data_IF_904873524099
#
_entry.id   IF_904873524099
#
_cell.length_a   1.000
_cell.length_b   1.000
_cell.length_c   1.000
_cell.angle_alpha   90.00
_cell.angle_beta   90.00
_cell.angle_gamma   90.00
#
_symmetry.space_group_name_H-M   'P 1'
#
loop_
_entity.id
_entity.type
_entity.pdbx_description
1 polymer ?
#
# COMPACT_ATOMS: atom_id res chain seq x y z
N UNK A 1 11.83 -16.76 10.93
CA UNK A 1 11.04 -15.77 10.81
C UNK A 1 9.46 -16.37 11.53
N UNK A 2 8.90 -15.75 12.75
CA UNK A 2 8.20 -15.70 13.65
C UNK A 2 6.61 -14.83 12.86
N UNK A 3 5.68 -15.45 12.61
CA UNK A 3 4.06 -14.92 12.39
C UNK A 3 4.40 -13.78 13.66
N UNK A 4 4.70 -13.72 15.20
CA UNK A 4 4.66 -12.55 16.19
C UNK A 4 5.16 -11.59 15.85
N UNK A 5 6.99 -11.57 15.07
CA UNK A 5 6.74 -10.22 14.67
C UNK A 5 6.26 -9.79 13.39
N UNK A 6 5.83 -10.29 12.03
CA UNK A 6 4.93 -10.01 11.15
C UNK A 6 3.54 -9.15 12.10
N UNK A 7 2.96 -9.74 13.09
CA UNK A 7 2.06 -9.25 13.85
C UNK A 7 2.38 -7.88 14.64
N UNK A 8 3.63 -7.55 14.91
CA UNK A 8 4.38 -6.70 15.83
C UNK A 8 4.70 -5.45 14.57
N UNK A 9 4.77 -6.21 13.85
CA UNK A 9 5.36 -4.55 12.30
C UNK A 9 4.16 -4.40 11.76
N UNK A 10 3.32 -5.41 11.48
CA UNK A 10 2.16 -4.93 10.88
C UNK A 10 1.05 -4.00 12.06
N UNK A 11 0.98 -4.08 13.02
CA UNK A 11 0.24 -3.88 13.99
C UNK A 11 0.19 -2.03 13.72
N UNK A 12 1.40 -1.86 13.64
CA UNK A 12 1.67 0.04 13.70
C UNK A 12 1.52 0.50 12.57
N UNK A 13 1.54 -0.50 11.28
CA UNK A 13 1.87 -0.07 10.08
C UNK A 13 0.30 0.29 9.61
N UNK A 14 -1.03 -1.10 9.95
CA UNK A 14 -2.04 -0.46 10.01
C UNK A 14 -2.64 0.66 10.67
N UNK A 15 -1.91 0.60 11.73
CA UNK A 15 -2.60 2.46 12.35
C UNK A 15 -2.11 3.24 12.00
N UNK A 16 -1.06 3.34 11.56
CA UNK A 16 -0.37 4.92 10.59
C UNK A 16 -0.67 4.76 8.95
N UNK A 17 -1.85 3.75 8.48
CA UNK A 17 -1.94 3.79 7.12
C UNK A 17 -2.35 4.71 6.67
N UNK A 18 -3.43 5.72 7.38
CA UNK A 18 -3.80 6.85 6.52
C UNK A 18 -2.71 8.12 6.55
N UNK A 19 -1.73 8.01 7.14
CA UNK A 19 -0.47 9.09 7.20
C UNK A 19 0.40 7.94 5.97
N UNK A 20 0.28 7.01 5.85
CA UNK A 20 1.44 6.41 4.69
C UNK A 20 0.55 7.15 3.09
N UNK A 21 -0.38 6.88 3.33
CA UNK A 21 -1.21 6.97 1.96
C UNK A 21 -1.37 9.02 1.34
N UNK A 22 -1.19 9.53 2.28
CA UNK A 22 -0.41 11.16 2.49
C UNK A 22 0.93 10.95 1.91
N UNK A 23 1.81 10.04 2.67
CA UNK A 23 3.31 10.28 2.16
C UNK A 23 3.35 9.81 0.58
N UNK A 24 2.64 8.97 0.04
CA UNK A 24 2.23 8.06 -0.94
C UNK A 24 1.64 9.45 -1.96
N UNK A 25 0.65 10.23 -1.53
CA UNK A 25 0.45 11.74 -2.37
C UNK A 25 1.11 11.98 -2.10
N UNK A 26 2.28 12.60 -1.56
CA UNK A 26 3.89 13.65 -1.79
C UNK A 26 4.08 12.86 -3.00
N UNK A 27 4.86 11.55 -2.88
CA UNK A 27 5.63 11.18 -4.22
C UNK A 27 4.61 11.22 -5.04
N UNK A 28 4.00 10.81 -5.16
CA UNK A 28 2.88 10.96 -6.68
C UNK A 28 2.83 12.69 -7.36
N UNK A 29 3.16 13.48 -6.49
CA UNK A 29 3.14 14.92 -6.70
C UNK A 29 4.72 15.49 -6.78
N UNK A 30 5.94 14.75 -6.71
CA UNK A 30 6.64 15.14 -6.38
C UNK A 30 7.47 14.81 -8.51
N UNK A 31 7.79 16.08 -8.74
CA UNK A 31 8.61 16.22 -10.41
C UNK A 31 9.82 15.16 -10.18
N UNK A 32 10.50 15.13 -9.12
CA UNK A 32 11.67 14.95 -9.22
C UNK A 32 11.88 12.92 -9.22
N UNK A 33 10.64 12.50 -8.69
CA UNK A 33 10.53 11.09 -8.65
C UNK A 33 9.87 10.98 -10.37
N UNK A 34 10.65 9.68 -11.24
CA UNK A 34 10.23 9.47 -12.40
C UNK A 34 8.93 9.16 -12.69
N UNK A 35 8.81 9.61 -13.88
CA UNK A 35 6.93 9.26 -14.45
C UNK A 35 6.49 7.84 -14.12
N UNK A 36 7.26 6.75 -14.05
CA UNK A 36 7.00 5.58 -14.15
C UNK A 36 6.48 4.87 -12.90
N UNK A 37 7.79 5.60 -11.82
CA UNK A 37 7.31 5.44 -10.26
C UNK A 37 6.37 5.87 -9.84
N UNK A 38 6.04 7.59 -9.84
CA UNK A 38 4.59 8.21 -9.53
C UNK A 38 3.52 7.40 -10.04
N UNK A 39 3.40 6.94 -11.42
CA UNK A 39 2.36 6.27 -12.38
C UNK A 39 1.77 4.88 -11.44
N UNK A 40 2.96 4.10 -10.49
CA UNK A 40 3.04 2.70 -9.99
C UNK A 40 2.61 3.48 -8.52
N UNK A 41 2.90 4.94 -7.78
CA UNK A 41 2.58 5.36 -6.58
C UNK A 41 0.96 5.59 -6.84
N UNK A 42 0.34 6.16 -8.15
CA UNK A 42 -1.06 6.52 -8.16
C UNK A 42 -1.88 5.89 -8.05
N UNK A 43 -1.53 4.71 -8.89
CA UNK A 43 -2.35 3.27 -8.91
C UNK A 43 -2.18 2.58 -8.11
N UNK A 44 -1.19 2.83 -7.23
CA UNK A 44 -1.84 1.95 -5.57
C UNK A 44 -2.61 2.68 -4.80
N UNK A 45 -2.90 4.28 -5.00
CA UNK A 45 -3.74 5.10 -4.39
C UNK A 45 -5.15 4.49 -5.10
N UNK A 46 -4.88 4.38 -6.26
CA UNK A 46 -6.77 4.19 -6.74
C UNK A 46 -6.55 2.58 -6.46
N UNK A 47 -5.82 1.20 -6.65
CA UNK A 47 -6.13 0.34 -5.81
C UNK A 47 -6.78 0.76 -4.02
N UNK A 48 -6.58 1.28 -3.87
CA UNK A 48 -6.78 1.40 -2.14
C UNK A 48 -8.25 1.94 -2.14
N UNK A 49 -8.50 2.97 -2.65
CA UNK A 49 -9.61 3.95 -2.81
C UNK A 49 -10.70 3.09 -4.21
N UNK A 50 -10.15 2.11 -4.63
CA UNK A 50 -11.55 1.17 -5.05
C UNK A 50 -12.08 0.24 -4.59
N UNK A 51 -11.53 -0.08 -3.60
CA UNK A 51 -12.35 -0.57 -2.10
C UNK A 51 -12.22 -2.26 -2.73
N UNK A 52 -11.24 -2.66 -3.47
CA UNK A 52 -11.78 -3.68 -4.02
C UNK A 52 -10.71 -5.18 -3.11
N UNK A 53 -9.53 -4.22 -2.47
CA UNK A 53 -8.78 -5.00 -1.46
C UNK A 53 -7.08 -5.97 -2.58
N UNK A 54 -6.74 -6.22 -1.99
CA UNK A 54 -5.50 -6.75 -2.45
C UNK A 54 -5.50 -8.58 -2.02
N UNK A 55 -6.44 -8.72 -0.99
CA UNK A 55 -6.82 -9.97 -0.68
C UNK A 55 -8.41 -10.35 -0.31
N UNK A 56 -9.23 -10.78 -1.73
CA UNK A 56 -10.06 -11.20 -1.33
C UNK A 56 -10.77 -12.17 -0.51
N UNK A 57 -11.77 -12.56 0.17
CA UNK A 57 -12.30 -13.24 1.06
C UNK A 57 -12.20 -12.85 2.41
N UNK A 58 -11.16 -12.04 2.95
CA UNK A 58 -11.29 -11.29 4.30
C UNK A 58 -12.00 -10.13 4.07
N UNK A 59 -12.35 -9.71 5.52
CA UNK A 59 -13.19 -8.70 5.85
C UNK A 59 -12.71 -7.80 7.00
N UNK A 60 -13.47 -6.61 7.59
CA UNK A 60 -13.08 -6.29 8.57
C UNK A 60 -11.78 -5.24 8.38
N UNK A 61 -10.76 -5.02 10.14
CA UNK A 61 -9.38 -4.72 9.50
C UNK A 61 -8.49 -5.01 8.51
N UNK A 62 -8.42 -6.66 8.64
CA UNK A 62 -7.79 -7.52 7.60
C UNK A 62 -7.95 -7.12 6.23
N UNK A 63 -8.93 -6.63 5.89
CA UNK A 63 -8.79 -6.54 4.72
C UNK A 63 -7.81 -5.37 3.91
N UNK A 64 -7.84 -4.45 5.02
CA UNK A 64 -7.14 -3.77 4.75
C UNK A 64 -5.37 -3.63 4.83
N UNK A 65 -4.98 -5.02 5.12
CA UNK A 65 -3.60 -5.68 5.16
C UNK A 65 -2.93 -5.78 4.15
N UNK A 66 -3.96 -6.05 3.11
CA UNK A 66 -3.52 -6.09 1.87
C UNK A 66 -3.13 -5.08 1.52
N UNK A 67 -4.06 -4.35 1.62
CA UNK A 67 -3.93 -2.55 0.89
C UNK A 67 -2.34 -2.05 1.34
N UNK A 68 -2.29 -2.85 2.83
CA UNK A 68 -0.68 -1.49 3.53
C UNK A 68 -0.07 -2.39 2.75
N UNK A 69 -0.01 -4.43 2.51
CA UNK A 69 0.84 -4.59 1.89
C UNK A 69 1.67 -4.15 0.54
N UNK A 70 0.61 -3.96 -0.32
CA UNK A 70 0.77 -3.38 -1.80
C UNK A 70 1.17 -2.23 -1.70
N UNK A 71 1.12 -1.31 -0.86
CA UNK A 71 1.72 0.22 -0.62
C UNK A 71 3.25 0.12 -0.37
N UNK A 72 3.34 -0.95 0.59
CA UNK A 72 4.78 -1.30 1.14
C UNK A 72 5.86 -1.66 -0.35
N UNK A 73 4.90 -2.65 -0.89
CA UNK A 73 5.53 -2.90 -1.97
C UNK A 73 6.27 -2.08 -3.40
N UNK A 74 4.99 -1.18 -3.74
CA UNK A 74 4.96 -0.12 -4.36
C UNK A 74 6.12 0.82 -3.89
N UNK A 75 6.49 1.09 -2.74
CA UNK A 75 7.22 2.31 -2.10
C UNK A 75 8.75 1.94 -2.41
N UNK A 76 8.99 0.52 -2.14
CA UNK A 76 9.84 0.09 -2.67
C UNK A 76 10.43 -0.62 -4.16
N UNK A 77 9.48 -0.34 -4.70
CA UNK A 77 9.70 0.26 -6.60
C UNK A 77 9.84 1.30 -6.39
N UNK A 78 9.72 2.68 -5.88
CA UNK A 78 9.78 3.91 -5.77
C UNK A 78 11.41 4.42 -5.40
N UNK A 79 11.72 3.57 -4.12
CA UNK A 79 12.72 3.81 -3.88
C UNK A 79 14.10 3.12 -4.85
N UNK A 80 14.05 1.46 -5.32
CA UNK A 80 14.91 1.32 -6.15
C UNK A 80 14.67 2.13 -7.30
N UNK A 81 13.98 2.60 -8.00
CA UNK A 81 13.90 3.56 -9.36
C UNK A 81 14.51 5.11 -8.59
N UNK A 82 14.26 5.44 -7.53
CA UNK A 82 14.45 7.12 -7.44
C UNK A 82 15.37 7.07 -6.29
N UNK A 83 16.50 6.28 -5.97
CA UNK A 83 16.85 6.38 -4.10
C UNK A 83 17.26 7.56 -3.86
N UNK A 84 17.88 8.44 -4.71
CA UNK A 84 18.52 9.54 -3.87
C UNK A 84 17.04 10.61 -3.53
N UNK A 85 16.08 10.38 -4.67
CA UNK A 85 14.61 11.39 -3.98
C UNK A 85 13.66 10.61 -2.96
N UNK A 86 13.58 9.58 -3.10
CA UNK A 86 13.48 8.74 -1.67
C UNK A 86 13.72 9.23 -0.69
N UNK A 87 15.24 8.89 -0.11
CA UNK A 87 15.97 9.38 0.68
C UNK A 87 15.19 10.94 1.29
N UNK A 88 15.34 11.87 0.34
CA UNK A 88 14.62 12.54 0.81
C UNK A 88 13.20 12.87 1.80
N UNK A 89 12.34 12.25 1.11
CA UNK A 89 11.06 11.49 1.33
C UNK A 89 10.91 10.88 2.91
N UNK A 90 12.42 10.20 2.78
CA UNK A 90 12.14 9.74 4.22
C UNK A 90 12.68 10.41 5.11
N UNK A 91 13.69 11.33 5.01
CA UNK A 91 14.45 12.48 5.80
C UNK A 91 12.91 13.61 6.34
N UNK A 92 12.08 13.21 5.22
CA UNK A 92 10.80 14.09 5.58
C UNK A 92 9.68 13.71 6.58
N UNK A 93 9.59 12.80 6.61
CA UNK A 93 8.77 11.53 7.15
C UNK A 93 9.47 10.03 7.85
N UNK A 94 10.55 10.47 8.55
CA UNK A 94 10.80 8.86 8.61
C UNK A 94 10.47 7.70 9.60
N UNK A 95 9.16 8.24 10.58
CA UNK A 95 8.72 7.56 11.21
C UNK A 95 7.52 6.39 10.34
N UNK A 96 7.25 6.76 8.90
CA UNK A 96 6.89 6.46 7.73
C UNK A 96 7.22 5.55 7.05
N UNK A 97 8.42 6.05 6.82
CA UNK A 97 9.46 4.93 5.59
C UNK A 97 10.86 4.76 6.43
N UNK A 98 10.86 4.69 7.09
CA UNK A 98 12.61 4.19 7.64
C UNK A 98 12.07 2.54 7.91
N UNK A 99 10.71 2.36 8.63
CA UNK A 99 10.70 0.85 8.75
C UNK A 99 10.14 0.19 7.65
N UNK A 100 10.28 0.69 6.28
CA UNK A 100 9.88 -0.17 5.41
C UNK A 100 10.65 -1.45 4.73
N UNK A 101 12.15 -1.17 5.38
CA UNK A 101 13.18 -2.11 4.74
C UNK A 101 12.65 -3.64 5.74
N UNK A 102 12.29 -3.23 7.14
CA UNK A 102 12.04 -4.42 7.99
C UNK A 102 10.51 -4.99 8.05
N UNK A 103 9.38 -4.14 7.85
CA UNK A 103 8.90 -4.49 7.11
C UNK A 103 8.13 -5.86 6.08
N UNK A 104 9.13 -5.40 4.90
CA UNK A 104 8.86 -6.05 3.60
C UNK A 104 9.90 -7.66 4.10
N UNK A 105 10.89 -7.10 4.41
CA UNK A 105 11.74 -8.51 4.75
C UNK A 105 10.92 -9.67 5.24
N UNK A 106 10.27 -8.70 6.86
CA UNK A 106 9.34 -9.83 8.05
C UNK A 106 7.84 -10.31 6.97
N UNK A 107 7.93 -9.28 6.26
CA UNK A 107 6.60 -9.57 5.23
C UNK A 107 6.95 -10.90 4.08
N UNK A 108 8.18 -11.13 3.22
CA UNK A 108 8.92 -11.74 2.48
C UNK A 108 8.85 -13.60 3.50
N UNK A 109 9.03 -13.38 4.37
CA UNK A 109 9.60 -14.28 5.12
C UNK A 109 8.20 -14.95 5.75
N UNK A 110 7.27 -14.17 6.20
CA UNK A 110 5.85 -14.73 6.85
C UNK A 110 4.88 -15.36 5.58
N UNK A 111 4.75 -14.60 4.50
CA UNK A 111 4.46 -15.05 3.79
C UNK A 111 4.97 -16.04 2.80
N UNK A 112 6.26 -16.12 2.55
CA UNK A 112 6.92 -17.07 1.85
C UNK A 112 6.51 -17.01 -0.03
N UNK A 113 6.21 -18.08 -1.02
CA UNK A 113 6.03 -17.24 -2.29
C UNK A 113 4.82 -16.93 -2.69
N UNK A 114 3.59 -16.87 -1.46
CA UNK A 114 2.25 -16.32 -1.48
C UNK A 114 2.56 -14.20 -1.83
N UNK A 115 4.14 -13.98 -1.51
CA UNK A 115 4.47 -12.22 -1.70
C UNK A 115 4.09 -11.85 -3.25
N UNK A 116 4.05 -13.19 -3.97
CA UNK A 116 4.26 -13.06 -6.00
C UNK A 116 2.90 -12.99 -5.71
N UNK A 117 1.46 -13.14 -5.06
CA UNK A 117 0.46 -12.62 -5.84
C UNK A 117 0.34 -11.05 -5.35
N UNK A 118 1.14 -10.34 -4.45
CA UNK A 118 0.40 -9.38 -4.07
C UNK A 118 1.65 -8.36 -5.15
N UNK A 119 2.84 -8.83 -5.66
CA UNK A 119 3.82 -8.56 -6.56
C UNK A 119 2.88 -8.53 -7.86
N UNK A 120 2.02 -9.39 -8.09
CA UNK A 120 1.18 -9.07 -9.53
C UNK A 120 0.15 -8.15 -9.03
N UNK A 121 -0.20 -8.01 -8.28
CA UNK A 121 -1.04 -6.86 -8.13
C UNK A 121 -0.72 -5.58 -8.25
N UNK A 122 0.23 -5.33 -8.02
CA UNK A 122 1.17 -4.13 -8.07
C UNK A 122 2.09 -3.78 -9.31
N UNK A 123 2.10 -4.80 -10.10
CA UNK A 123 2.62 -4.47 -11.58
C UNK A 123 1.30 -4.49 -12.53
N UNK A 124 -0.39 -4.13 -11.88
CA UNK A 124 -1.29 -4.23 -12.81
C UNK A 124 -1.52 -2.40 -12.25
N UNK A 125 -0.93 -1.55 -12.10
CA UNK A 125 -1.11 -0.24 -10.57
C UNK A 125 -0.84 0.55 -12.11
N UNK A 126 -0.16 0.53 -12.89
CA UNK A 126 -0.19 1.38 -13.95
C UNK A 126 -1.15 1.34 -14.67
N UNK A 127 -1.56 0.37 -14.88
CA UNK A 127 -3.03 0.07 -15.46
C UNK A 127 -4.68 0.36 -14.92
N UNK A 128 -4.44 0.73 -14.04
CA UNK A 128 -5.12 0.69 -13.03
C UNK A 128 -6.21 2.32 -13.39
N UNK A 129 -7.68 1.40 -13.36
CA UNK A 129 -8.81 3.01 -13.31
C UNK A 129 -9.41 3.33 -12.43
N UNK A 130 -9.98 4.07 -11.91
CA UNK A 130 -11.37 4.18 -11.07
C UNK A 130 -11.63 5.80 -11.34
N UNK A 131 -13.29 5.16 -11.22
CA UNK A 131 -14.07 5.91 -11.67
C UNK A 131 -13.69 7.27 -13.01
N UNK A 132 -13.12 6.44 -13.69
CA UNK A 132 -12.64 7.53 -15.27
C UNK A 132 -11.77 7.59 -15.09
N UNK A 133 -10.64 7.49 -14.07
CA UNK A 133 -9.47 8.59 -14.24
C UNK A 133 -8.74 7.15 -13.83
N UNK A 134 -7.57 7.27 -14.91
CA UNK A 134 -6.41 6.23 -14.79
C UNK A 134 -5.41 6.78 -14.14
N UNK A 135 -4.42 5.90 -13.74
CA UNK A 135 -3.48 5.98 -12.81
C UNK A 135 -2.23 6.93 -13.78
N UNK A 136 -1.76 6.97 -14.92
CA UNK A 136 -1.16 7.91 -15.44
C UNK A 136 -1.58 9.09 -16.07
N UNK A 137 -3.17 9.49 -15.67
CA UNK A 137 -3.53 10.65 -15.90
C UNK A 137 -4.01 11.59 -14.84
N UNK A 138 -3.58 10.63 -13.37
CA UNK A 138 -3.47 11.35 -12.23
C UNK A 138 -2.08 12.26 -12.00
N UNK A 139 -0.88 11.90 -12.57
CA UNK A 139 0.04 12.49 -12.62
C UNK A 139 0.56 13.41 -13.53
N UNK A 140 -0.35 13.49 -14.78
CA UNK A 140 -0.19 14.27 -16.11
C UNK A 140 -1.28 15.25 -16.70
N UNK A 141 -2.35 14.84 -15.50
CA UNK A 141 -3.78 16.09 -15.69
C UNK A 141 -4.23 16.48 -14.55
N UNK A 142 -3.99 17.85 -14.53
CA UNK A 142 -5.04 18.84 -13.13
C UNK A 142 -6.07 18.17 -12.77
N UNK A 143 -6.88 18.15 -13.51
CA UNK A 143 -8.60 17.51 -13.19
C UNK A 143 -8.15 15.91 -12.40
N UNK A 144 -7.50 14.73 -13.01
CA UNK A 144 -7.40 13.89 -12.63
C UNK A 144 -6.18 14.16 -11.09
N UNK A 145 -5.63 14.97 -11.31
CA UNK A 145 -4.61 14.48 -10.22
C UNK A 145 -5.55 15.42 -8.30
N UNK A 146 -6.48 16.89 -8.95
CA UNK A 146 -7.45 17.01 -7.70
C UNK A 146 -8.06 16.22 -7.10
N UNK A 147 -8.63 15.67 -8.44
CA UNK A 147 -9.90 13.90 -8.45
C UNK A 147 -8.95 12.92 -7.20
N UNK A 148 -7.70 12.75 -7.40
CA UNK A 148 -6.91 11.40 -6.96
C UNK A 148 -7.13 12.01 -5.36
N UNK A 149 -6.57 13.34 -5.28
CA UNK A 149 -6.17 14.09 -3.74
C UNK A 149 -7.91 13.94 -3.20
N UNK A 150 -8.54 14.37 -3.83
CA UNK A 150 -10.02 14.38 -3.06
C UNK A 150 -10.40 13.08 -2.48
N UNK A 151 -10.20 12.17 -3.48
CA UNK A 151 -11.02 10.47 -3.29
C UNK A 151 -9.93 10.01 -2.36
N UNK A 152 -8.64 10.01 -2.28
CA UNK A 152 -7.58 9.63 -1.38
C UNK A 152 -8.45 10.49 0.12
N UNK A 153 -8.71 11.54 0.24
CA UNK A 153 -9.32 12.69 1.64
C UNK A 153 -10.16 11.96 1.75
N UNK A 154 -11.29 11.74 1.03
CA UNK A 154 -12.87 11.01 1.03
C UNK A 154 -12.41 9.57 1.81
N UNK A 155 -11.75 8.84 1.04
CA UNK A 155 -11.48 7.35 1.50
C UNK A 155 -10.85 7.27 2.96
N UNK A 156 -10.23 8.10 3.41
CA UNK A 156 -9.28 8.43 4.57
C UNK A 156 -10.04 8.74 5.93
N UNK A 157 -11.17 9.44 5.27
CA UNK A 157 -12.56 9.69 6.31
C UNK A 157 -13.46 8.36 6.61
N UNK A 158 -13.96 8.08 5.13
CA UNK A 158 -14.99 7.10 5.45
C UNK A 158 -15.02 5.52 5.61
N UNK A 159 -13.28 5.19 5.30
CA UNK A 159 -13.08 4.06 5.08
C UNK A 159 -11.81 3.32 5.40
N UNK A 160 -10.88 4.74 6.04
CA UNK A 160 -9.57 4.35 6.46
C UNK A 160 -9.05 5.01 7.82
N UNK A 161 -10.36 5.08 9.03
CA UNK A 161 -9.75 5.26 10.33
C UNK A 161 -9.79 3.80 11.12
N UNK A 162 -8.98 3.22 11.57
CA UNK A 162 -9.40 2.40 12.56
C UNK A 162 -8.70 2.82 13.95
N UNK A 163 -9.94 1.79 14.93
CA UNK A 163 -9.53 1.73 16.20
C UNK A 163 -8.39 0.82 16.48
N UNK A 164 -7.21 1.47 17.43
CA UNK A 164 -5.97 0.52 17.98
C UNK A 164 -6.72 -0.97 18.55
N UNK A 165 -7.71 -1.03 19.15
CA UNK A 165 -8.29 -1.81 19.41
C UNK A 165 -8.81 -2.99 18.64
N UNK A 166 -8.97 -2.66 17.60
CA UNK A 166 -9.77 -3.51 16.69
C UNK A 166 -8.48 -4.03 15.70
N UNK A 167 -7.28 -2.92 15.36
CA UNK A 167 -6.37 -4.04 14.84
C UNK A 167 -5.93 -4.60 15.67
N UNK A 168 -5.56 -4.71 16.45
CA UNK A 168 -4.85 -5.45 17.72
C UNK A 168 -5.46 -6.70 17.61
N UNK A 169 -6.69 -6.41 18.18
CA UNK A 169 -7.72 -8.09 17.77
C UNK A 169 -7.91 -8.67 16.58
N UNK A 170 -7.79 -7.88 15.60
CA UNK A 170 -7.78 -8.56 14.06
C UNK A 170 -6.89 -8.82 13.68
N UNK A 171 -5.50 -8.99 13.88
CA UNK A 171 -4.67 -9.27 13.69
C UNK A 171 -3.83 -10.28 14.70
N UNK A 172 -4.54 -10.53 15.42
CA UNK A 172 -4.56 -12.38 16.24
C UNK A 172 -5.10 -13.16 15.18
N UNK A 173 -5.87 -13.13 14.09
CA UNK A 173 -6.44 -14.04 13.33
C UNK A 173 -5.82 -13.82 11.66
N UNK A 174 -4.63 -12.76 11.77
CA UNK A 174 -3.55 -12.89 10.52
C UNK A 174 -3.99 -14.16 9.77
N UNK A 175 -3.32 -14.95 10.07
CA UNK A 175 -3.33 -16.27 9.56
C UNK A 175 -4.60 -16.50 7.90
N UNK A 176 -5.72 -16.18 8.42
CA UNK A 176 -6.90 -16.09 8.00
C UNK A 176 -6.33 -15.47 6.75
N UNK A 177 -5.65 -14.53 5.85
CA UNK A 177 -5.01 -14.16 5.03
C UNK A 177 -4.28 -15.58 3.87
N UNK A 178 -3.44 -16.26 4.02
CA UNK A 178 -2.59 -17.22 3.60
C UNK A 178 -3.29 -18.06 3.09
N UNK A 179 -4.77 -18.45 3.11
CA UNK A 179 -5.73 -19.56 2.26
C UNK A 179 -5.85 -18.99 1.30
N UNK A 180 -6.49 -17.28 0.83
CA UNK A 180 -6.74 -16.83 -0.07
C UNK A 180 -5.70 -16.40 -1.00
N UNK A 181 -4.55 -16.32 -0.42
CA UNK A 181 -3.16 -16.11 -0.99
C UNK A 181 -2.92 -17.68 -1.76
N UNK A 182 -2.45 -18.48 -1.25
CA UNK A 182 -2.46 -20.05 -1.68
C UNK A 182 -3.36 -20.11 -2.80
N UNK A 183 -4.10 -19.84 -2.70
CA UNK A 183 -5.56 -19.91 -3.72
C UNK A 183 -5.04 -19.45 -5.10
N UNK A 184 -4.06 -18.73 -5.22
CA UNK A 184 -3.64 -17.25 -6.12
C UNK A 184 -2.81 -17.96 -6.77
N UNK A 185 -1.33 -18.82 -6.05
CA UNK A 185 -0.21 -18.60 -6.51
C UNK A 185 0.09 -19.04 -7.80
N UNK A 186 -0.48 -20.13 -8.06
CA UNK A 186 -1.27 -20.98 -9.54
C UNK A 186 -2.19 -20.55 -10.23
N UNK A 187 -2.32 -19.18 -10.30
CA UNK A 187 -2.98 -18.53 -11.35
C UNK A 187 -2.63 -17.53 -12.02
#
# INVERSE_FOLDING_TARGET
>A
MSRERFVELMTPALSRFSQDLKSVLRIVEDPEIDDESRIVAAGGLLHVISSVGAIPGVRGVLRHLGDVLVIRLTLDRVRSSSPATFERHVAESPEMLEPLSEELEVTRAYLGDRIQVLEKVVDKFPKLQHQGHQAAGCIGDTESSNWLYDAVHEALIDEIEFDDDDVVRELKNVDQILDPLSARLGR
#
